data_IF_968520889669
#
_entry.id   IF_968520889669
#
_cell.length_a   1.000
_cell.length_b   1.000
_cell.length_c   1.000
_cell.angle_alpha   90.00
_cell.angle_beta   90.00
_cell.angle_gamma   90.00
#
_symmetry.space_group_name_H-M   'P 1'
#
loop_
_entity.id
_entity.type
_entity.pdbx_description
1 polymer ?
#
# COMPACT_ATOMS: atom_id res chain seq x y z
N UNK A 1 21.29 -10.44 20.55
CA UNK A 1 19.91 -10.57 21.07
C UNK A 1 19.33 -9.61 19.41
N UNK A 2 19.05 -10.55 18.49
CA UNK A 2 18.66 -10.06 17.69
C UNK A 2 16.90 -9.66 17.75
N UNK A 3 16.78 -7.79 17.39
CA UNK A 3 15.56 -7.46 17.55
C UNK A 3 14.68 -7.96 15.81
N UNK A 4 13.51 -8.32 16.13
CA UNK A 4 13.00 -8.52 15.22
C UNK A 4 12.00 -7.10 14.11
N UNK A 5 11.72 -6.86 13.29
CA UNK A 5 11.02 -5.78 12.53
C UNK A 5 9.71 -6.23 12.30
N UNK A 6 8.71 -5.60 13.08
CA UNK A 6 7.50 -6.10 12.74
C UNK A 6 6.36 -5.99 11.91
N UNK A 7 6.98 -4.44 11.20
CA UNK A 7 6.44 -4.10 9.51
C UNK A 7 6.97 -5.24 8.97
N UNK A 8 8.68 -5.75 8.59
CA UNK A 8 8.84 -6.33 7.36
C UNK A 8 8.03 -7.45 7.79
N UNK A 9 8.06 -7.98 9.05
CA UNK A 9 7.32 -9.78 8.97
C UNK A 9 6.01 -9.63 8.78
N UNK A 10 4.72 -8.14 8.77
CA UNK A 10 3.68 -8.45 8.58
C UNK A 10 3.64 -8.31 7.02
N UNK A 11 4.99 -7.60 6.04
CA UNK A 11 5.53 -7.67 4.58
C UNK A 11 5.20 -9.57 4.15
N UNK A 12 6.21 -10.01 4.93
CA UNK A 12 6.37 -11.57 5.03
C UNK A 12 5.16 -11.98 4.84
N UNK A 13 4.24 -12.06 5.82
CA UNK A 13 3.12 -12.57 6.46
C UNK A 13 2.29 -12.26 5.35
N UNK A 14 2.08 -11.27 4.80
CA UNK A 14 1.20 -10.91 3.48
C UNK A 14 1.43 -11.75 2.36
N UNK A 15 2.99 -11.63 1.94
CA UNK A 15 3.13 -12.57 0.84
C UNK A 15 2.76 -13.92 0.88
N UNK A 16 3.19 -14.47 2.21
CA UNK A 16 3.14 -16.22 2.80
C UNK A 16 1.79 -16.47 2.55
N UNK A 17 0.86 -15.71 2.59
CA UNK A 17 -0.83 -15.31 2.54
C UNK A 17 -1.28 -15.70 1.67
N UNK A 18 -0.25 -14.81 0.23
CA UNK A 18 -0.89 -14.80 -0.87
C UNK A 18 -1.63 -13.78 -1.00
N UNK A 19 -1.42 -12.90 0.13
CA UNK A 19 -2.96 -11.40 -0.43
C UNK A 19 -2.58 -10.80 -0.99
N UNK A 20 -4.00 -10.66 -1.74
CA UNK A 20 -3.98 -9.80 -2.82
C UNK A 20 -3.00 -8.04 -2.80
N UNK A 21 -2.39 -7.20 -3.85
CA UNK A 21 -1.68 -5.97 -3.80
C UNK A 21 -2.60 -5.19 -3.34
N UNK A 22 -1.85 -4.12 -3.21
CA UNK A 22 -2.51 -2.86 -3.37
C UNK A 22 -3.18 -2.37 -4.23
N UNK A 23 -2.68 -2.35 -5.54
CA UNK A 23 -3.68 -2.28 -6.40
C UNK A 23 -4.90 -3.28 -6.81
N UNK A 24 -4.89 -4.23 -6.92
CA UNK A 24 -6.35 -5.35 -6.56
C UNK A 24 -7.27 -4.73 -5.53
N UNK A 25 -6.65 -4.56 -4.04
CA UNK A 25 -7.73 -4.18 -2.97
C UNK A 25 -7.99 -2.50 -3.18
N UNK A 26 -7.45 -1.68 -3.68
CA UNK A 26 -8.18 -1.09 -4.24
C UNK A 26 -9.45 -0.42 -5.12
N UNK A 27 -9.16 -1.63 -5.73
CA UNK A 27 -10.06 -1.52 -7.05
C UNK A 27 -11.57 -2.67 -6.02
N UNK A 28 -11.25 -3.12 -5.40
CA UNK A 28 -12.27 -3.97 -4.64
C UNK A 28 -13.40 -2.84 -3.78
N UNK A 29 -12.35 -2.00 -3.18
CA UNK A 29 -12.51 -0.57 -2.36
C UNK A 29 -13.23 0.35 -3.81
N UNK A 30 -13.40 0.01 -4.60
CA UNK A 30 -14.54 1.47 -5.76
C UNK A 30 -13.06 2.22 -6.18
N UNK A 31 -11.70 1.95 -6.06
CA UNK A 31 -11.08 2.93 -6.65
C UNK A 31 -10.48 2.42 -7.83
N UNK A 32 -9.98 3.64 -9.01
CA UNK A 32 -9.37 3.43 -10.12
C UNK A 32 -8.06 1.95 -9.90
N UNK A 33 -8.13 1.28 -10.68
CA UNK A 33 -6.63 0.55 -11.01
C UNK A 33 -5.84 1.61 -11.58
N UNK A 34 -4.73 1.59 -10.35
CA UNK A 34 -3.48 2.40 -10.96
C UNK A 34 -3.06 1.57 -12.46
N UNK A 35 -1.85 2.48 -13.19
CA UNK A 35 -1.33 2.29 -14.25
C UNK A 35 -0.21 3.10 -14.30
N UNK A 36 0.20 3.65 -13.34
CA UNK A 36 1.61 4.52 -12.69
C UNK A 36 1.25 4.48 -11.41
N UNK A 37 2.64 4.66 -10.38
CA UNK A 37 2.66 5.13 -9.25
C UNK A 37 2.03 6.36 -9.19
N UNK A 38 1.73 7.53 -10.03
CA UNK A 38 0.97 8.77 -9.67
C UNK A 38 -0.47 8.26 -9.60
N UNK A 39 -1.14 7.27 -10.27
CA UNK A 39 -2.51 7.39 -10.08
C UNK A 39 -2.88 7.01 -8.38
N UNK A 40 -2.19 6.88 -7.65
CA UNK A 40 -1.88 6.74 -6.20
C UNK A 40 -2.12 8.28 -5.44
N UNK A 41 -1.79 9.07 -6.25
CA UNK A 41 -2.14 9.96 -5.91
C UNK A 41 -3.42 10.89 -4.88
N UNK A 42 -4.21 9.92 -5.20
CA UNK A 42 -6.02 10.13 -5.26
C UNK A 42 -5.64 9.57 -3.41
N UNK A 43 -5.08 8.92 -3.10
CA UNK A 43 -4.95 8.53 -1.61
C UNK A 43 -3.46 8.66 -0.79
N UNK A 44 -2.67 8.78 -1.63
CA UNK A 44 -1.00 8.33 -0.91
C UNK A 44 -0.46 9.83 -1.02
N UNK A 45 0.45 10.56 -0.56
CA UNK A 45 1.09 11.56 -0.33
C UNK A 45 2.14 11.38 -1.38
N UNK A 46 2.65 12.53 -2.34
CA UNK A 46 3.24 12.57 -3.53
C UNK A 46 4.68 12.18 -2.65
N UNK A 47 5.65 11.77 -1.85
CA UNK A 47 6.52 12.12 -1.51
C UNK A 47 6.89 10.79 -1.22
N UNK A 48 5.47 10.21 -0.51
CA UNK A 48 5.90 8.74 -0.52
C UNK A 48 5.43 7.64 -1.67
N UNK A 49 4.75 8.22 -2.78
CA UNK A 49 4.47 7.62 -3.99
C UNK A 49 5.81 7.56 -4.27
N UNK A 50 6.88 7.95 -4.86
CA UNK A 50 8.24 8.51 -5.12
C UNK A 50 8.80 7.91 -4.49
N UNK A 51 8.59 7.21 -3.10
CA UNK A 51 9.69 6.26 -2.44
C UNK A 51 9.01 5.04 -3.03
N UNK A 52 8.04 4.50 -3.38
CA UNK A 52 7.04 3.30 -3.72
C UNK A 52 7.95 3.20 -4.90
N UNK A 53 7.95 4.14 -5.70
CA UNK A 53 8.69 3.75 -7.03
C UNK A 53 9.76 3.08 -7.25
N UNK A 54 10.91 3.84 -6.10
CA UNK A 54 12.30 3.57 -6.42
C UNK A 54 12.27 1.94 -5.70
N UNK A 55 11.26 1.35 -4.88
CA UNK A 55 11.39 -0.11 -4.13
C UNK A 55 10.40 -1.26 -4.69
N UNK A 56 9.29 -0.47 -5.38
CA UNK A 56 8.56 -1.51 -6.47
C UNK A 56 8.79 -1.66 -7.85
N UNK A 57 8.75 -2.17 -8.55
CA UNK A 57 8.76 -2.04 -10.17
C UNK A 57 7.88 -1.59 -10.43
N UNK A 58 6.46 -2.15 -10.36
CA UNK A 58 5.11 -2.27 -10.87
C UNK A 58 4.00 -1.27 -9.57
N UNK A 59 2.97 -0.75 -9.84
CA UNK A 59 1.80 -0.11 -8.97
C UNK A 59 1.62 -1.48 -8.46
N UNK A 60 1.46 -2.84 -9.59
CA UNK A 60 0.84 -3.87 -9.55
C UNK A 60 1.85 -5.22 -8.26
N UNK A 61 3.00 -4.64 -7.96
CA UNK A 61 3.40 -5.21 -6.85
C UNK A 61 3.85 -4.92 -5.56
N UNK A 62 3.04 -3.74 -5.28
CA UNK A 62 2.56 -2.92 -4.04
C UNK A 62 1.99 -3.59 -2.96
N UNK A 63 2.73 -4.25 -1.75
CA UNK A 63 1.80 -5.12 -0.69
C UNK A 63 0.96 -4.29 -0.58
N UNK A 64 -0.05 -4.86 -0.36
CA UNK A 64 -1.21 -4.12 0.27
C UNK A 64 -0.70 -2.98 1.76
N UNK A 65 -0.08 -4.22 2.48
CA UNK A 65 -0.22 -3.94 3.88
C UNK A 65 0.89 -2.18 3.88
N UNK A 66 1.28 -2.59 3.16
CA UNK A 66 2.64 -1.10 2.94
C UNK A 66 1.62 0.10 2.11
N UNK A 67 1.15 -0.49 0.94
CA UNK A 67 0.22 0.80 0.73
C UNK A 67 -1.12 1.32 0.87
N UNK A 68 -1.98 0.52 1.84
CA UNK A 68 -2.85 1.07 2.53
C UNK A 68 -2.47 1.95 3.70
N UNK A 69 -1.08 1.63 4.72
CA UNK A 69 -0.73 2.54 5.73
C UNK A 69 -0.08 3.66 5.32
N UNK A 70 0.29 3.77 4.33
CA UNK A 70 0.72 5.07 2.95
C UNK A 70 -0.47 5.74 2.72
N UNK A 71 -2.02 5.68 2.88
CA UNK A 71 -2.75 6.24 2.82
C UNK A 71 -3.41 7.46 3.62
N UNK A 72 -3.55 8.69 2.92
CA UNK A 72 -4.39 9.84 4.09
C UNK A 72 -5.58 9.76 4.57
N UNK A 73 -5.39 9.13 5.64
CA UNK A 73 -6.65 9.49 7.26
C UNK A 73 -7.87 9.77 5.93
N UNK A 74 -8.85 9.24 6.13
CA UNK A 74 -10.34 9.34 6.27
C UNK A 74 -10.66 10.92 6.59
N UNK A 75 -11.48 11.54 6.15
CA UNK A 75 -11.95 12.45 6.93
C UNK A 75 -12.92 12.19 8.77
N UNK A 76 -12.29 12.21 9.74
CA UNK A 76 -12.48 11.97 11.03
C UNK A 76 -12.25 10.26 11.18
N UNK A 77 -11.74 10.18 10.68
CA UNK A 77 -11.04 8.69 10.99
C UNK A 77 -9.50 8.28 10.92
N UNK A 78 -8.83 7.82 11.44
CA UNK A 78 -7.41 7.33 11.55
C UNK A 78 -7.02 6.59 10.50
N UNK A 79 -7.84 5.88 9.75
CA UNK A 79 -7.25 4.87 8.33
C UNK A 79 -7.34 5.47 7.84
N UNK A 80 -6.70 4.91 6.23
CA UNK A 80 -6.84 4.98 4.84
C UNK A 80 -8.24 4.91 4.50
N UNK A 81 -8.76 5.10 2.96
CA UNK A 81 -9.68 4.53 2.50
C UNK A 81 -9.94 2.67 2.39
N UNK A 82 -8.52 2.32 1.96
CA UNK A 82 -8.56 0.73 2.29
C UNK A 82 -8.63 0.03 3.49
N UNK A 83 -8.87 0.60 4.70
CA UNK A 83 -8.99 -0.11 5.70
C UNK A 83 -9.89 0.19 6.72
#
# INVERSE_FOLDING_TARGET
NFGMDLMSINIHRGRDHGIATYNDIRVVCGLPKARAFSDFSDQIPGNIINSLSQVYASPDDVDFFVGGMSERPVVGGLLGWTF
#
